data_IF_897580190109
#
_entry.id   IF_897580190109
#
_cell.length_a   1.000
_cell.length_b   1.000
_cell.length_c   1.000
_cell.angle_alpha   90.00
_cell.angle_beta   90.00
_cell.angle_gamma   90.00
#
_symmetry.space_group_name_H-M   'P 1'
#
loop_
_entity.id
_entity.type
_entity.pdbx_description
1 polymer ?
#
# COMPACT_ATOMS: atom_id res chain seq x y z
N UNK A 1 -25.66 -60.59 -21.02
CA UNK A 1 -26.12 -58.84 -21.17
C UNK A 1 -25.37 -57.70 -20.03
N UNK A 2 -24.52 -58.31 -19.42
CA UNK A 2 -24.16 -57.25 -17.87
C UNK A 2 -22.92 -56.95 -18.77
N UNK A 3 -21.94 -57.40 -19.06
CA UNK A 3 -20.63 -57.43 -20.19
C UNK A 3 -20.18 -56.23 -21.20
N UNK A 4 -21.40 -56.43 -21.98
CA UNK A 4 -21.67 -55.24 -22.94
C UNK A 4 -22.37 -54.00 -22.56
N UNK A 5 -22.84 -53.48 -21.37
CA UNK A 5 -22.64 -52.41 -20.96
C UNK A 5 -21.62 -51.68 -19.97
N UNK A 6 -20.86 -52.29 -19.34
CA UNK A 6 -19.52 -51.64 -19.06
C UNK A 6 -18.23 -51.38 -20.12
N UNK A 7 -18.45 -52.15 -20.72
CA UNK A 7 -17.70 -51.72 -22.33
C UNK A 7 -17.77 -50.49 -23.21
N UNK A 8 -19.07 -50.24 -23.01
CA UNK A 8 -19.70 -49.02 -23.82
C UNK A 8 -20.13 -47.84 -23.11
N UNK A 9 -20.02 -48.11 -21.30
CA UNK A 9 -19.64 -46.70 -20.35
C UNK A 9 -18.26 -46.48 -20.56
N UNK A 10 -17.22 -47.11 -20.85
CA UNK A 10 -15.62 -47.13 -21.10
C UNK A 10 -15.31 -46.16 -22.17
N UNK A 11 -16.03 -46.77 -23.38
CA UNK A 11 -15.68 -45.88 -24.35
C UNK A 11 -16.49 -44.43 -24.71
N UNK A 12 -17.17 -43.80 -23.68
CA UNK A 12 -18.03 -42.60 -23.60
C UNK A 12 -17.14 -41.70 -22.72
N UNK A 13 -15.98 -42.29 -21.63
CA UNK A 13 -15.27 -42.09 -20.62
C UNK A 13 -14.03 -41.37 -21.95
N UNK A 14 -13.18 -42.05 -23.04
CA UNK A 14 -12.32 -41.41 -23.39
C UNK A 14 -12.68 -41.05 -24.76
N UNK A 15 -13.88 -39.97 -24.63
CA UNK A 15 -14.23 -38.69 -25.69
C UNK A 15 -13.80 -37.52 -25.08
N UNK A 16 -13.65 -37.60 -23.89
CA UNK A 16 -13.81 -36.29 -23.14
C UNK A 16 -12.41 -35.40 -22.89
N UNK A 17 -11.51 -36.10 -22.91
CA UNK A 17 -9.71 -35.76 -23.03
C UNK A 17 -8.89 -34.89 -23.84
N UNK A 18 -9.48 -34.64 -25.10
CA UNK A 18 -8.72 -34.22 -26.24
C UNK A 18 -9.16 -32.78 -26.11
N UNK A 19 -9.60 -31.60 -25.32
CA UNK A 19 -9.88 -30.27 -25.17
C UNK A 19 -8.58 -29.60 -25.63
N UNK A 20 -7.87 -30.18 -26.55
CA UNK A 20 -6.42 -29.23 -26.66
C UNK A 20 -6.64 -27.88 -26.21
N UNK A 21 -6.36 -27.28 -25.54
CA UNK A 21 -5.86 -25.86 -24.84
C UNK A 21 -5.41 -25.22 -26.45
N UNK A 22 -6.01 -24.97 -27.18
CA UNK A 22 -6.06 -24.02 -28.03
C UNK A 22 -5.29 -22.46 -27.30
N UNK A 23 -4.64 -22.47 -27.03
CA UNK A 23 -3.89 -21.12 -26.58
C UNK A 23 -4.09 -20.04 -28.02
N UNK A 24 -4.85 -19.82 -28.15
CA UNK A 24 -5.16 -18.20 -29.27
C UNK A 24 -4.47 -17.22 -28.49
N UNK A 25 -3.61 -17.12 -29.01
CA UNK A 25 -2.62 -15.80 -29.18
C UNK A 25 -3.07 -15.09 -29.55
N UNK A 26 -3.37 -14.29 -28.38
CA UNK A 26 -4.22 -13.07 -28.12
C UNK A 26 -3.81 -12.12 -28.16
N UNK A 27 -2.88 -11.83 -29.61
CA UNK A 27 -2.65 -10.40 -29.65
C UNK A 27 -2.87 -9.50 -28.58
N UNK A 28 -1.97 -9.26 -27.55
CA UNK A 28 -2.27 -8.02 -26.14
C UNK A 28 -2.59 -7.13 -27.13
N UNK A 29 -3.72 -5.99 -27.51
CA UNK A 29 -3.32 -5.10 -27.98
C UNK A 29 -2.87 -4.46 -26.48
N UNK A 30 -2.08 -4.42 -25.54
CA UNK A 30 -1.65 -3.63 -24.23
C UNK A 30 -0.76 -2.55 -25.21
N UNK A 31 -0.70 -1.85 -24.62
CA UNK A 31 -0.36 -0.24 -25.07
C UNK A 31 1.53 -0.59 -24.55
N UNK A 32 2.10 -0.03 -25.43
CA UNK A 32 3.83 -0.69 -25.19
C UNK A 32 4.45 0.91 -24.72
N UNK A 33 4.55 1.08 -23.42
CA UNK A 33 5.21 2.29 -23.21
C UNK A 33 6.57 2.28 -23.05
N UNK A 34 7.45 3.28 -23.13
CA UNK A 34 8.80 3.17 -23.45
C UNK A 34 9.19 4.32 -22.76
N UNK A 35 9.98 3.67 -21.23
CA UNK A 35 10.63 4.64 -20.09
C UNK A 35 10.99 5.72 -20.48
N UNK A 36 11.14 7.14 -21.21
CA UNK A 36 12.06 8.22 -21.18
C UNK A 36 12.81 8.57 -20.32
N UNK A 37 12.38 8.16 -18.99
CA UNK A 37 12.94 9.18 -17.74
C UNK A 37 12.56 8.74 -16.51
N UNK A 38 13.58 7.94 -15.73
CA UNK A 38 13.21 7.53 -14.10
C UNK A 38 13.45 8.07 -13.47
N UNK A 39 12.79 8.49 -12.50
CA UNK A 39 13.39 8.96 -11.05
C UNK A 39 13.98 8.33 -10.20
N UNK A 40 15.09 8.13 -8.95
CA UNK A 40 15.37 7.39 -8.19
C UNK A 40 14.10 7.60 -6.84
N UNK A 41 13.93 6.71 -6.42
CA UNK A 41 12.35 6.40 -5.40
C UNK A 41 13.06 5.55 -4.18
N UNK A 42 12.65 5.53 -2.82
CA UNK A 42 13.08 4.77 -2.11
C UNK A 42 12.00 3.45 -2.00
N UNK A 43 11.89 2.42 -1.20
CA UNK A 43 11.50 1.57 -1.31
C UNK A 43 10.12 1.78 -1.05
N UNK A 44 8.86 1.28 -1.38
CA UNK A 44 7.44 1.51 -1.47
C UNK A 44 6.84 0.93 -0.59
N UNK A 45 6.28 1.67 0.66
CA UNK A 45 5.58 1.49 1.68
C UNK A 45 4.23 0.59 1.76
N UNK A 46 3.61 -0.41 2.22
CA UNK A 46 2.51 -0.76 2.21
C UNK A 46 1.50 0.22 3.41
N UNK A 47 0.82 0.85 3.24
CA UNK A 47 -0.32 1.69 4.41
C UNK A 47 -1.37 0.71 4.71
N UNK A 48 -1.57 -0.38 4.12
CA UNK A 48 -2.47 -1.03 4.58
C UNK A 48 -4.05 -0.82 4.70
N UNK A 49 -4.86 -0.79 5.40
CA UNK A 49 -5.99 0.07 5.46
C UNK A 49 -6.00 0.95 6.41
N UNK A 50 -4.91 1.94 6.96
CA UNK A 50 -4.63 3.33 7.15
C UNK A 50 -5.40 4.58 6.33
N UNK A 51 -6.43 5.40 6.79
CA UNK A 51 -6.64 6.68 5.72
C UNK A 51 -5.40 7.93 6.19
N UNK A 52 -3.84 6.87 5.75
CA UNK A 52 -2.81 7.73 5.87
C UNK A 52 -2.02 8.04 4.68
N UNK A 53 -3.01 8.08 3.33
CA UNK A 53 -2.27 7.97 2.14
C UNK A 53 -1.47 9.26 1.83
N UNK A 54 -2.28 10.17 2.49
CA UNK A 54 -1.13 11.38 2.59
C UNK A 54 0.11 11.81 3.06
N UNK A 55 0.08 11.14 4.25
CA UNK A 55 1.25 10.81 5.08
C UNK A 55 2.58 10.54 4.09
N UNK A 56 2.06 9.08 4.03
CA UNK A 56 3.12 7.67 2.92
C UNK A 56 3.21 8.75 2.18
N UNK A 57 2.44 9.37 1.13
CA UNK A 57 2.78 9.53 -0.30
C UNK A 57 3.45 11.07 -0.06
N UNK A 58 3.36 11.95 0.74
CA UNK A 58 4.40 12.95 1.54
C UNK A 58 5.79 12.57 1.93
N UNK A 59 6.04 11.83 2.37
CA UNK A 59 7.26 11.35 3.08
C UNK A 59 8.18 10.08 1.82
N UNK A 60 7.22 9.57 1.20
CA UNK A 60 8.11 9.16 -0.03
C UNK A 60 8.96 9.73 -0.91
N UNK A 61 7.64 11.11 -0.96
CA UNK A 61 8.65 12.68 -2.02
C UNK A 61 9.37 12.76 -1.57
N UNK A 62 9.45 13.15 0.06
CA UNK A 62 10.81 13.74 0.51
C UNK A 62 11.88 12.95 0.71
N UNK A 63 11.18 11.77 1.44
CA UNK A 63 12.69 10.65 0.85
C UNK A 63 13.11 10.42 -0.64
N UNK A 64 12.51 10.99 -1.95
CA UNK A 64 13.05 10.98 -3.29
C UNK A 64 13.75 12.06 -3.31
N UNK A 65 13.52 13.11 -2.99
CA UNK A 65 14.30 14.00 -3.33
C UNK A 65 15.38 14.26 -2.28
N UNK A 66 15.22 13.93 -1.08
CA UNK A 66 16.78 13.79 -0.27
C UNK A 66 17.56 12.35 -1.07
N UNK A 67 17.36 11.66 -1.68
CA UNK A 67 17.87 10.72 -2.07
C UNK A 67 18.29 11.12 -3.47
N UNK A 68 17.60 12.03 -4.21
CA UNK A 68 18.13 12.57 -5.43
C UNK A 68 19.32 13.46 -5.05
N UNK A 69 18.75 14.20 -3.92
CA UNK A 69 20.09 14.95 -3.91
C UNK A 69 21.31 15.12 -3.09
N UNK A 70 21.48 14.02 -2.54
CA UNK A 70 22.23 13.41 -1.52
C UNK A 70 23.01 11.96 -1.95
N UNK A 71 22.08 11.27 -2.77
CA UNK A 71 22.79 10.27 -3.12
C UNK A 71 22.42 9.13 -1.63
N UNK A 72 21.82 9.42 -0.74
CA UNK A 72 21.62 8.69 0.44
C UNK A 72 20.12 8.28 0.65
N UNK A 73 20.02 7.22 1.35
CA UNK A 73 18.37 6.21 1.22
C UNK A 73 17.93 6.81 2.86
N UNK A 74 16.88 7.37 3.02
CA UNK A 74 16.03 7.80 3.90
C UNK A 74 15.17 7.17 4.59
N UNK A 75 14.71 6.68 5.75
CA UNK A 75 13.29 5.98 5.88
C UNK A 75 12.42 6.47 6.78
N UNK A 76 11.67 7.51 6.84
CA UNK A 76 11.31 8.40 7.40
C UNK A 76 9.66 7.58 8.05
N UNK A 77 10.06 8.12 8.84
CA UNK A 77 8.63 7.17 10.35
C UNK A 77 7.37 8.33 9.91
N UNK A 78 6.13 7.69 9.71
CA UNK A 78 4.99 8.14 9.00
C UNK A 78 3.88 8.13 10.30
N UNK A 79 4.19 6.51 10.81
CA UNK A 79 3.47 6.79 12.28
C UNK A 79 4.07 7.82 13.30
N UNK A 80 4.95 8.71 13.17
CA UNK A 80 5.60 9.72 13.89
C UNK A 80 4.61 10.99 13.49
N UNK A 81 4.37 11.46 11.77
CA UNK A 81 3.41 12.31 11.38
C UNK A 81 2.49 12.21 12.17
N UNK A 82 1.40 10.96 11.43
CA UNK A 82 0.22 10.79 11.65
C UNK A 82 -0.09 10.89 13.43
N UNK A 83 0.91 10.33 14.39
CA UNK A 83 0.23 10.65 15.70
C UNK A 83 0.34 12.28 16.57
N UNK A 84 1.48 13.13 15.37
CA UNK A 84 1.57 14.39 15.70
C UNK A 84 0.38 15.25 14.81
N UNK A 85 0.00 14.87 13.92
CA UNK A 85 -0.88 15.02 13.33
C UNK A 85 -2.24 15.27 14.07
N UNK A 86 -2.41 13.89 14.37
CA UNK A 86 -3.62 13.55 15.48
C UNK A 86 -3.94 13.94 16.72
N UNK A 87 -2.61 14.15 17.52
CA UNK A 87 -2.79 14.91 18.48
C UNK A 87 -3.13 16.46 18.42
N UNK A 88 -2.63 17.44 17.65
CA UNK A 88 -3.14 18.25 17.28
C UNK A 88 -4.61 18.58 17.08
N UNK A 89 -5.12 17.76 16.09
CA UNK A 89 -6.29 17.73 15.66
C UNK A 89 -7.13 17.12 17.39
N UNK A 90 -6.68 16.56 17.68
CA UNK A 90 -7.65 16.32 18.99
C UNK A 90 -7.64 17.20 20.21
N UNK A 91 -6.56 17.94 20.24
CA UNK A 91 -6.43 19.55 20.55
C UNK A 91 -7.45 20.43 19.95
N UNK A 92 -7.58 20.23 18.88
CA UNK A 92 -8.39 21.50 18.10
C UNK A 92 -9.81 21.22 18.35
N UNK A 93 -10.23 19.77 18.23
CA UNK A 93 -11.58 19.25 18.98
C UNK A 93 -11.95 19.52 19.89
N UNK A 94 -11.27 19.71 21.22
CA UNK A 94 -11.30 19.95 22.49
C UNK A 94 -11.90 21.66 22.22
N UNK A 95 -11.17 22.23 21.73
CA UNK A 95 -10.44 23.71 21.69
C UNK A 95 -11.95 24.24 21.07
N UNK A 96 -12.49 23.69 20.04
CA UNK A 96 -13.82 24.02 19.31
C UNK A 96 -15.19 23.53 19.44
N UNK A 97 -14.91 22.85 20.56
CA UNK A 97 -16.31 22.29 21.49
C UNK A 97 -16.70 21.37 20.19
N UNK A 98 -15.65 20.21 19.87
CA UNK A 98 -16.42 19.31 19.10
C UNK A 98 -16.74 19.51 17.30
N UNK A 99 -16.64 21.51 17.26
CA UNK A 99 -17.38 21.74 16.19
C UNK A 99 -15.83 21.67 15.04
N UNK A 100 -15.20 20.47 15.19
CA UNK A 100 -14.38 20.19 14.07
C UNK A 100 -14.19 18.99 13.29
N UNK A 101 -13.47 18.43 12.80
CA UNK A 101 -13.57 17.49 11.93
C UNK A 101 -12.76 16.54 12.44
N UNK A 102 -12.62 14.69 13.01
CA UNK A 102 -11.98 14.22 13.65
C UNK A 102 -11.36 13.33 12.89
N UNK A 103 -10.99 13.10 12.16
CA UNK A 103 -10.42 12.31 10.63
C UNK A 103 -9.35 11.93 10.32
N UNK A 104 -9.23 10.30 9.73
CA UNK A 104 -7.96 10.02 9.56
C UNK A 104 -6.88 10.80 7.83
N UNK A 105 -8.29 11.34 7.04
CA UNK A 105 -7.86 11.73 6.25
C UNK A 105 -6.61 12.89 6.35
N UNK A 106 -5.57 13.36 5.66
CA UNK A 106 -5.50 15.06 5.92
C UNK A 106 -4.67 14.93 4.43
N UNK A 107 -3.47 15.92 4.36
CA UNK A 107 -2.80 16.35 3.56
C UNK A 107 -1.43 16.49 3.28
N UNK A 108 -0.69 16.79 2.66
CA UNK A 108 1.12 17.03 2.61
C UNK A 108 1.06 18.57 3.55
N UNK A 109 0.26 19.40 3.84
CA UNK A 109 0.40 20.55 4.36
C UNK A 109 0.35 20.06 5.86
N UNK A 110 -0.61 18.63 6.33
CA UNK A 110 -0.02 18.61 7.73
C UNK A 110 1.30 17.99 7.89
N UNK A 111 1.48 17.17 7.33
CA UNK A 111 3.19 16.80 7.26
C UNK A 111 4.23 17.92 7.17
N UNK A 112 4.10 19.34 6.15
CA UNK A 112 5.18 19.97 6.55
C UNK A 112 4.74 20.69 7.71
N UNK A 113 3.98 21.25 8.93
CA UNK A 113 3.30 21.76 9.54
C UNK A 113 4.05 20.90 10.85
N UNK A 114 3.51 19.22 10.55
CA UNK A 114 4.35 18.31 11.36
C UNK A 114 5.96 18.38 11.44
N UNK A 115 6.64 18.73 10.43
CA UNK A 115 7.82 18.52 10.18
C UNK A 115 8.72 20.16 10.85
N UNK A 116 8.13 21.34 10.64
CA UNK A 116 7.72 22.50 10.81
C UNK A 116 8.18 22.76 12.18
N UNK A 117 6.82 21.86 13.05
CA UNK A 117 6.53 22.30 13.94
C UNK A 117 7.40 20.82 15.70
N UNK A 118 7.34 20.32 14.92
CA UNK A 118 8.03 18.36 15.56
C UNK A 118 9.24 18.24 15.33
N UNK A 119 9.50 18.55 14.13
CA UNK A 119 10.86 17.34 13.62
C UNK A 119 10.43 16.29 12.99
N UNK A 120 10.99 15.16 12.31
CA UNK A 120 10.79 14.17 12.04
C UNK A 120 12.26 13.27 12.53
N UNK A 121 11.23 12.21 12.65
CA UNK A 121 12.47 10.71 13.29
C UNK A 121 12.81 9.94 11.72
N UNK A 122 13.59 8.97 12.29
CA UNK A 122 13.83 7.52 11.08
C UNK A 122 12.31 6.49 11.53
N UNK A 123 12.36 5.78 10.80
CA UNK A 123 11.55 4.57 11.14
C UNK A 123 11.92 4.16 12.23
N UNK A 124 13.47 3.31 12.30
CA UNK A 124 14.00 2.89 13.50
C UNK A 124 13.99 3.52 14.66
N UNK A 125 13.90 4.64 14.49
CA UNK A 125 13.75 5.23 15.99
C UNK A 125 12.03 5.06 17.03
N UNK A 126 10.84 5.12 15.86
CA UNK A 126 9.96 4.59 16.23
C UNK A 126 9.06 3.68 15.29
N UNK A 127 9.52 2.17 15.28
CA UNK A 127 9.03 1.09 14.48
C UNK A 127 7.50 1.70 14.79
N UNK A 128 7.18 1.16 13.48
CA UNK A 128 5.72 0.94 13.74
C UNK A 128 5.29 0.19 15.07
N UNK A 129 4.64 0.15 16.13
CA UNK A 129 4.33 -0.73 17.10
C UNK A 129 3.20 -1.78 16.56
N UNK A 130 4.10 -3.01 16.39
CA UNK A 130 3.48 -4.04 16.46
C UNK A 130 2.16 -4.44 16.95
N UNK A 131 1.07 -4.74 15.68
CA UNK A 131 0.20 -4.61 16.46
C UNK A 131 -0.44 -5.33 18.06
N UNK A 132 -1.16 -4.78 19.01
CA UNK A 132 -1.82 -5.64 20.05
C UNK A 132 -1.98 -7.36 19.38
N UNK A 133 -2.00 -7.49 18.72
CA UNK A 133 -2.62 -8.59 17.80
C UNK A 133 -1.43 -9.38 16.73
N UNK A 134 -0.70 -9.06 16.36
CA UNK A 134 0.17 -10.02 15.88
C UNK A 134 1.21 -8.99 14.76
N UNK A 135 2.39 -9.28 14.97
CA UNK A 135 3.57 -8.64 13.98
C UNK A 135 3.20 -7.71 12.71
N UNK A 136 2.38 -7.96 12.32
CA UNK A 136 2.17 -7.50 10.64
C UNK A 136 0.92 -6.72 10.06
N UNK A 137 0.32 -5.81 10.93
CA UNK A 137 -0.89 -5.14 11.00
C UNK A 137 -1.27 -3.54 10.94
N UNK A 138 -0.30 -2.81 10.18
CA UNK A 138 -0.34 -1.62 10.10
C UNK A 138 -2.49 -1.60 10.05
N UNK A 139 -2.76 -1.87 11.48
CA UNK A 139 -3.79 -1.85 11.76
C UNK A 139 -4.34 -0.84 13.03
N UNK A 140 -4.72 0.84 12.21
CA UNK A 140 -5.32 2.07 13.05
C UNK A 140 -6.81 1.61 13.53
N UNK A 141 -7.34 0.24 13.18
CA UNK A 141 -8.88 0.65 13.09
C UNK A 141 -8.95 0.53 15.07
#
# INVERSE_FOLDING_TARGET
MRKTFVVALLALLAIGANAADKKEGATSNKPVFTVVKQIPITSIKDQNRSGTCWDYSTLSYFEAEILKKTGKTYDLCESFVANKTYMDRAIQVVRFHGDCQFAQGGSAYDVLHTLETYGICPESAMPFPGSLYGDSLNNFN
#
